data_IF_723542721534
#
_entry.id   IF_723542721534
#
_cell.length_a   1.000
_cell.length_b   1.000
_cell.length_c   1.000
_cell.angle_alpha   90.00
_cell.angle_beta   90.00
_cell.angle_gamma   90.00
#
_symmetry.space_group_name_H-M   'P 1'
#
loop_
_entity.id
_entity.type
_entity.pdbx_description
1 polymer ?
#
# COMPACT_ATOMS: atom_id res chain seq x y z
N UNK A 1 23.07 -5.05 -16.71
CA UNK A 1 21.56 -4.62 -16.31
C UNK A 1 22.35 -3.67 -15.53
N UNK A 2 21.10 -2.36 -16.14
CA UNK A 2 21.77 -1.31 -15.33
C UNK A 2 20.60 -1.08 -13.74
N UNK A 3 21.54 -1.66 -13.01
CA UNK A 3 20.16 -1.48 -11.68
C UNK A 3 19.99 -0.16 -10.92
N UNK A 4 20.40 0.58 -12.10
CA UNK A 4 19.86 2.32 -11.93
C UNK A 4 18.52 2.74 -12.21
N UNK A 5 18.41 1.85 -13.25
CA UNK A 5 17.45 2.66 -14.50
C UNK A 5 16.14 0.89 -14.27
N UNK A 6 15.64 0.24 -13.24
CA UNK A 6 15.13 -0.92 -13.28
C UNK A 6 13.74 -0.85 -14.17
N UNK A 7 13.03 0.39 -13.81
CA UNK A 7 11.55 0.69 -14.30
C UNK A 7 11.78 2.05 -15.48
N UNK A 8 12.96 1.78 -16.13
CA UNK A 8 13.01 3.18 -17.06
C UNK A 8 11.80 2.88 -18.23
N UNK A 9 11.05 3.20 -18.66
CA UNK A 9 10.10 3.29 -19.39
C UNK A 9 8.82 3.09 -18.65
N UNK A 10 8.74 2.82 -17.82
CA UNK A 10 7.81 1.72 -17.25
C UNK A 10 6.80 2.52 -17.04
N UNK A 11 5.66 2.50 -16.51
CA UNK A 11 4.14 3.60 -16.25
C UNK A 11 3.31 2.98 -14.74
N UNK A 12 3.49 3.59 -14.29
CA UNK A 12 2.79 2.89 -12.62
C UNK A 12 1.59 3.84 -12.64
N UNK A 13 0.32 3.17 -11.95
CA UNK A 13 -0.65 4.16 -11.26
C UNK A 13 -0.25 3.36 -9.88
N UNK A 14 -0.63 4.53 -8.69
CA UNK A 14 -0.34 4.29 -7.57
C UNK A 14 -1.63 4.78 -6.31
N UNK A 15 -2.58 4.26 -5.92
CA UNK A 15 -3.55 4.74 -5.07
C UNK A 15 -3.20 5.42 -3.79
N UNK A 16 -3.59 6.30 -3.11
CA UNK A 16 -3.35 6.75 -1.76
C UNK A 16 -1.53 7.02 -1.70
N UNK A 17 -1.15 8.31 -3.06
CA UNK A 17 0.70 7.84 -3.33
C UNK A 17 0.80 9.56 -3.70
N UNK A 18 0.41 10.32 -2.55
CA UNK A 18 0.54 11.77 -2.96
C UNK A 18 1.32 12.12 -1.30
N UNK A 19 1.32 11.16 -0.21
CA UNK A 19 1.79 10.76 1.07
C UNK A 19 2.30 9.62 1.34
N UNK A 20 3.28 9.33 2.34
CA UNK A 20 3.68 8.23 2.96
C UNK A 20 4.06 7.12 2.27
N UNK A 21 3.78 5.77 2.66
CA UNK A 21 4.06 4.80 1.82
C UNK A 21 4.19 4.98 0.35
N UNK A 22 2.90 5.81 0.04
CA UNK A 22 2.70 5.50 -1.59
C UNK A 22 3.72 6.66 -2.17
N UNK A 23 3.65 7.80 -1.18
CA UNK A 23 4.65 8.64 -1.83
C UNK A 23 6.16 7.91 -2.49
N UNK A 24 6.35 7.47 -1.00
CA UNK A 24 8.24 6.87 -1.64
C UNK A 24 7.77 5.95 -2.25
N UNK A 25 7.07 5.42 -2.20
CA UNK A 25 6.90 4.36 -3.20
C UNK A 25 6.79 4.81 -4.86
N UNK A 26 6.46 6.22 -5.12
CA UNK A 26 6.35 6.96 -5.95
C UNK A 26 7.52 7.35 -6.31
N UNK A 27 8.11 8.27 -5.58
CA UNK A 27 9.26 8.85 -5.55
C UNK A 27 10.41 7.90 -6.41
N UNK A 28 10.41 6.19 -5.77
CA UNK A 28 11.40 5.36 -5.90
C UNK A 28 11.19 5.44 -6.90
N UNK A 29 9.92 4.82 -7.59
CA UNK A 29 10.01 4.26 -8.86
C UNK A 29 10.49 5.71 -9.88
N UNK A 30 10.07 6.93 -10.23
CA UNK A 30 10.23 7.99 -10.34
C UNK A 30 11.54 7.50 -10.86
N UNK A 31 12.62 7.63 -9.84
CA UNK A 31 14.03 7.64 -9.39
C UNK A 31 14.72 6.32 -10.65
N UNK A 32 14.29 5.58 -10.52
CA UNK A 32 14.54 4.29 -11.56
C UNK A 32 13.90 3.99 -12.68
N UNK A 33 13.50 5.23 -13.29
CA UNK A 33 12.86 5.22 -14.77
C UNK A 33 11.78 5.53 -14.93
N UNK A 34 10.72 5.19 -13.87
CA UNK A 34 9.13 5.14 -14.47
C UNK A 34 8.44 6.49 -14.12
N UNK A 35 7.43 6.98 -15.00
CA UNK A 35 6.43 7.49 -15.43
C UNK A 35 5.36 7.11 -14.02
N UNK A 36 5.11 8.01 -13.11
CA UNK A 36 4.03 7.45 -12.21
C UNK A 36 3.03 8.18 -12.36
N UNK A 37 1.71 7.81 -12.08
CA UNK A 37 0.37 8.79 -11.97
C UNK A 37 0.24 8.00 -10.24
N UNK A 38 -0.61 9.04 -9.74
CA UNK A 38 -0.96 8.84 -8.38
C UNK A 38 -2.33 9.71 -8.09
N UNK A 39 -3.40 9.06 -7.02
CA UNK A 39 -4.05 9.98 -6.76
C UNK A 39 -4.01 9.81 -4.96
N UNK A 40 -5.06 10.70 -4.75
CA UNK A 40 -4.85 10.61 -2.97
C UNK A 40 -5.99 11.50 -2.62
N UNK A 41 -6.50 11.25 -1.61
CA UNK A 41 -7.47 12.37 -1.14
C UNK A 41 -7.07 13.74 -0.18
N UNK A 42 -5.97 13.83 0.19
CA UNK A 42 -5.37 14.77 0.49
C UNK A 42 -4.73 15.52 -0.70
N UNK A 43 -5.61 16.90 -0.89
CA UNK A 43 -5.54 17.81 -2.23
C UNK A 43 -4.52 18.34 -1.70
N UNK A 44 -3.94 18.94 -0.43
CA UNK A 44 -2.29 19.19 -0.57
C UNK A 44 -0.77 18.73 -0.73
N UNK A 45 -1.38 17.05 -0.54
CA UNK A 45 -0.37 16.32 -0.80
C UNK A 45 -0.17 16.39 -2.26
N UNK A 46 -1.57 16.19 -3.07
CA UNK A 46 -1.87 16.33 -4.47
C UNK A 46 -1.07 17.43 -4.90
N UNK A 47 -1.21 18.42 -4.89
CA UNK A 47 -0.48 19.74 -5.29
C UNK A 47 0.82 19.51 -5.12
N UNK A 48 1.62 19.49 -4.07
CA UNK A 48 2.85 19.21 -3.51
C UNK A 48 3.52 18.01 -4.68
N UNK A 49 3.03 17.75 -4.66
CA UNK A 49 3.61 16.01 -5.42
C UNK A 49 3.53 16.65 -7.08
N UNK A 50 2.77 17.20 -7.27
CA UNK A 50 2.26 18.18 -8.80
C UNK A 50 3.46 19.12 -9.09
N UNK A 51 4.13 19.83 -8.10
CA UNK A 51 5.01 20.93 -8.21
C UNK A 51 6.82 20.14 -8.14
N UNK A 52 6.37 19.13 -7.14
CA UNK A 52 8.01 18.68 -7.18
C UNK A 52 8.34 17.89 -8.44
N UNK A 53 7.64 16.93 -9.07
CA UNK A 53 8.49 16.39 -10.23
C UNK A 53 7.65 16.20 -11.70
N UNK A 54 8.10 16.39 -12.61
CA UNK A 54 7.19 16.82 -13.56
C UNK A 54 7.03 15.16 -14.30
N UNK A 55 7.61 14.01 -13.79
CA UNK A 55 7.61 12.33 -13.65
C UNK A 55 6.08 12.28 -12.94
N UNK A 56 5.74 12.21 -11.93
CA UNK A 56 4.57 12.30 -11.09
C UNK A 56 3.69 13.20 -11.42
N UNK A 57 2.49 12.38 -11.79
CA UNK A 57 1.44 13.05 -12.04
C UNK A 57 0.24 12.90 -10.76
N UNK A 58 -0.37 13.62 -10.11
CA UNK A 58 -1.11 13.57 -8.94
C UNK A 58 -2.78 13.91 -9.14
N UNK A 59 -3.50 13.13 -9.06
CA UNK A 59 -5.11 13.43 -8.94
C UNK A 59 -5.88 13.40 -7.40
N UNK A 60 -6.69 14.29 -7.30
CA UNK A 60 -7.49 13.96 -5.94
C UNK A 60 -8.50 13.47 -5.96
N UNK A 61 -8.79 12.48 -5.27
CA UNK A 61 -9.54 11.53 -5.86
C UNK A 61 -10.16 10.48 -4.55
N UNK A 62 -11.50 10.75 -4.17
CA UNK A 62 -11.68 9.57 -2.40
C UNK A 62 -12.11 8.39 -2.87
N UNK A 63 -11.34 7.16 -2.79
CA UNK A 63 -11.98 5.78 -2.87
C UNK A 63 -12.54 5.64 -2.56
N UNK A 64 -13.22 6.54 -1.36
CA UNK A 64 -14.72 5.50 -0.43
C UNK A 64 -16.17 6.15 -1.98
N UNK A 65 -15.71 6.31 -2.99
CA UNK A 65 -16.98 6.86 -3.91
C UNK A 65 -16.22 5.78 -5.00
N UNK A 66 -16.79 4.87 -5.48
CA UNK A 66 -16.67 3.40 -6.65
C UNK A 66 -16.45 4.81 -7.94
N UNK A 67 -17.46 5.75 -8.20
CA UNK A 67 -17.55 6.52 -9.30
C UNK A 67 -16.40 7.25 -9.57
N UNK A 68 -15.85 7.67 -8.71
CA UNK A 68 -14.68 8.71 -8.41
C UNK A 68 -12.95 7.55 -9.22
N UNK A 69 -13.46 6.13 -8.84
CA UNK A 69 -12.57 5.15 -9.34
C UNK A 69 -12.33 5.14 -10.62
N UNK A 70 -13.62 5.04 -11.28
CA UNK A 70 -13.47 4.73 -12.73
C UNK A 70 -12.56 6.43 -13.13
N UNK A 71 -13.12 7.23 -12.99
CA UNK A 71 -12.54 8.44 -13.26
C UNK A 71 -11.00 8.79 -13.02
N UNK A 72 -10.67 8.04 -11.94
CA UNK A 72 -9.16 8.35 -11.72
C UNK A 72 -8.49 7.08 -12.88
N UNK A 73 -8.58 5.90 -12.72
CA UNK A 73 -8.21 4.89 -14.02
C UNK A 73 -8.08 5.34 -15.12
N UNK A 74 -9.11 6.12 -16.07
CA UNK A 74 -9.05 6.88 -17.08
C UNK A 74 -8.43 7.75 -17.28
N UNK A 75 -8.31 9.14 -16.34
CA UNK A 75 -6.94 9.91 -16.37
C UNK A 75 -5.92 9.66 -16.08
N UNK A 76 -5.44 8.54 -15.10
CA UNK A 76 -4.34 7.22 -15.56
C UNK A 76 -3.58 7.22 -16.61
N UNK A 77 -4.78 6.34 -17.46
CA UNK A 77 -4.20 6.03 -18.70
C UNK A 77 -3.79 6.91 -19.61
N UNK A 78 -5.03 7.97 -19.48
CA UNK A 78 -4.94 9.73 -20.45
C UNK A 78 -3.19 10.27 -20.27
N UNK A 79 -2.60 10.21 -18.75
CA UNK A 79 -1.39 10.75 -18.65
C UNK A 79 -0.15 9.63 -19.05
N UNK A 80 -0.35 8.51 -18.49
CA UNK A 80 0.75 7.29 -18.68
C UNK A 80 0.69 6.79 -20.23
N UNK A 81 -0.55 6.65 -20.67
CA UNK A 81 -0.87 5.98 -22.19
C UNK A 81 -0.94 4.37 -22.22
N UNK A 82 -0.08 3.87 -21.45
CA UNK A 82 -0.13 2.35 -21.35
C UNK A 82 0.22 2.49 -19.77
N UNK A 83 0.18 1.25 -18.92
CA UNK A 83 0.46 0.72 -17.98
C UNK A 83 0.95 -0.46 -17.56
N UNK A 84 1.91 -0.43 -16.86
CA UNK A 84 3.13 -1.58 -16.70
C UNK A 84 2.54 -2.16 -15.03
N UNK A 85 2.97 -1.21 -14.17
CA UNK A 85 2.35 -1.25 -12.60
C UNK A 85 1.49 -0.74 -12.18
N UNK A 86 0.37 -1.56 -11.55
CA UNK A 86 -0.47 -1.28 -10.32
C UNK A 86 -0.07 -1.33 -9.05
N UNK A 87 0.30 -0.10 -8.29
CA UNK A 87 0.20 -0.14 -6.97
C UNK A 87 -1.20 0.22 -6.01
N UNK A 88 -1.82 -0.57 -5.41
CA UNK A 88 -3.08 -0.52 -4.70
C UNK A 88 -2.63 -0.40 -3.39
N UNK A 89 -2.18 0.84 -2.74
CA UNK A 89 -1.85 0.97 -1.59
C UNK A 89 -2.93 2.07 -0.76
N UNK A 90 -3.58 1.95 -1.25
CA UNK A 90 -4.86 2.55 -0.21
C UNK A 90 -5.66 2.41 0.89
N UNK A 91 -5.59 2.51 2.33
CA UNK A 91 -6.21 2.23 3.20
C UNK A 91 -5.98 2.70 4.19
N UNK A 92 -7.41 2.70 5.09
CA UNK A 92 -7.54 3.29 6.51
C UNK A 92 -7.51 2.75 7.68
N UNK A 93 -7.09 2.39 9.08
CA UNK A 93 -7.11 1.86 10.00
C UNK A 93 -8.46 1.24 10.13
N UNK A 94 -9.87 1.65 9.57
CA UNK A 94 -10.75 1.70 10.66
C UNK A 94 -10.71 2.24 12.46
N UNK A 95 -12.28 1.43 12.37
CA UNK A 95 -12.28 1.66 13.98
C UNK A 95 -11.40 0.90 14.99
N UNK A 96 -11.52 1.43 16.32
CA UNK A 96 -10.55 0.37 17.50
C UNK A 96 -11.60 0.24 18.32
N UNK A 97 -12.18 -0.69 18.26
CA UNK A 97 -13.34 -1.25 19.20
C UNK A 97 -13.60 -2.58 19.18
N UNK A 98 -14.47 -3.15 21.09
CA UNK A 98 -15.08 -4.23 20.68
C UNK A 98 -15.65 -4.72 19.43
N UNK A 99 -16.15 -6.09 19.17
CA UNK A 99 -16.40 -6.37 18.23
C UNK A 99 -18.03 -5.92 18.40
N UNK A 100 -19.26 -6.00 19.52
CA UNK A 100 -20.21 -5.45 19.82
C UNK A 100 -20.14 -3.79 19.39
N UNK A 101 -18.98 -2.79 19.96
CA UNK A 101 -19.39 -1.21 19.94
C UNK A 101 -18.43 -1.34 18.58
N UNK A 102 -18.47 -1.84 17.37
CA UNK A 102 -18.14 -1.68 15.76
C UNK A 102 -19.36 -1.31 15.26
N UNK A 103 -19.09 -0.15 14.28
CA UNK A 103 -20.47 0.01 13.58
C UNK A 103 -20.30 -0.51 12.23
N UNK A 104 -21.51 -0.47 11.94
CA UNK A 104 -21.89 -0.89 10.52
C UNK A 104 -21.51 0.00 9.47
N UNK A 105 -21.31 1.16 9.44
CA UNK A 105 -20.57 2.43 8.90
C UNK A 105 -18.98 2.11 9.05
N UNK A 106 -18.27 2.20 10.23
CA UNK A 106 -16.98 1.81 10.11
C UNK A 106 -16.30 0.90 9.23
N UNK A 107 -17.49 -0.54 9.51
CA UNK A 107 -17.30 -2.05 9.05
C UNK A 107 -17.24 -1.78 7.36
N UNK A 108 -18.66 -0.74 6.64
CA UNK A 108 -18.10 -0.46 5.24
C UNK A 108 -17.16 0.45 5.04
N UNK A 109 -16.92 1.37 5.52
CA UNK A 109 -15.74 2.16 5.01
C UNK A 109 -14.48 1.49 5.14
N UNK A 110 -14.10 0.82 6.05
CA UNK A 110 -12.98 0.18 5.79
C UNK A 110 -13.18 -1.15 4.70
N UNK A 111 -13.88 -1.74 4.33
CA UNK A 111 -14.30 -2.88 3.05
C UNK A 111 -13.86 -1.71 1.93
N UNK A 112 -14.28 -0.44 2.12
CA UNK A 112 -14.62 0.03 0.89
C UNK A 112 -13.29 0.55 0.37
N UNK A 113 -12.60 1.25 1.52
CA UNK A 113 -11.38 1.53 0.83
C UNK A 113 -9.99 0.57 1.13
N UNK A 114 -9.94 -0.50 1.84
CA UNK A 114 -9.01 -1.25 2.02
C UNK A 114 -9.12 -2.64 1.21
N UNK A 115 -10.28 -2.93 0.51
CA UNK A 115 -10.91 -3.97 -0.46
C UNK A 115 -11.47 -3.92 -1.58
N UNK A 116 -12.62 -2.77 -1.58
CA UNK A 116 -13.43 -2.80 -2.50
C UNK A 116 -12.50 -1.93 -3.74
N UNK A 117 -12.09 -0.52 -3.32
CA UNK A 117 -10.73 -0.03 -3.90
C UNK A 117 -9.99 -0.68 -4.93
N UNK A 118 -9.45 -1.34 -3.83
CA UNK A 118 -7.76 -2.36 -4.71
C UNK A 118 -8.69 -3.10 -6.17
N UNK A 119 -10.13 -3.99 -5.87
CA UNK A 119 -10.57 -4.42 -6.70
C UNK A 119 -10.90 -3.71 -7.46
N UNK A 120 -12.18 -2.57 -7.81
CA UNK A 120 -12.70 -1.73 -8.75
C UNK A 120 -11.23 -1.33 -9.56
N UNK A 121 -9.87 -0.86 -8.93
CA UNK A 121 -8.98 -0.56 -9.26
C UNK A 121 -8.16 -1.06 -10.11
N UNK A 122 -8.50 -2.50 -10.02
CA UNK A 122 -7.54 -3.62 -10.93
C UNK A 122 -9.09 -4.11 -11.93
N UNK A 123 -10.44 -4.06 -11.93
CA UNK A 123 -11.02 -4.70 -12.25
C UNK A 123 -11.07 -3.79 -13.93
N UNK A 124 -10.86 -2.54 -13.46
CA UNK A 124 -11.23 -1.25 -14.42
C UNK A 124 -9.72 -1.16 -15.50
N UNK A 125 -8.56 -1.87 -14.96
CA UNK A 125 -7.14 -1.23 -15.66
C UNK A 125 -6.65 -2.27 -15.84
N UNK A 126 -6.51 -3.61 -15.21
CA UNK A 126 -5.92 -5.00 -16.02
C UNK A 126 -6.42 -5.12 -17.24
N UNK A 127 -7.70 -5.26 -17.82
CA UNK A 127 -8.38 -5.40 -19.35
C UNK A 127 -7.08 -4.65 -19.87
N UNK A 128 -6.62 -3.32 -19.61
CA UNK A 128 -5.70 -2.48 -20.74
C UNK A 128 -4.39 -2.47 -19.98
N UNK A 129 -4.03 -3.58 -19.02
CA UNK A 129 -2.36 -2.83 -18.71
C UNK A 129 -1.77 -4.10 -20.09
N UNK A 130 -0.86 -3.60 -20.02
CA UNK A 130 0.77 -4.57 -20.85
C UNK A 130 0.98 -5.88 -20.19
N UNK A 131 0.59 -6.83 -21.02
CA UNK A 131 1.46 -8.20 -20.73
C UNK A 131 2.74 -7.99 -19.97
N UNK A 132 3.29 -9.33 -19.28
CA UNK A 132 4.54 -9.09 -18.72
C UNK A 132 4.85 -7.98 -17.23
N UNK A 133 3.11 -7.25 -16.83
CA UNK A 133 3.44 -6.04 -15.67
C UNK A 133 3.35 -6.91 -14.38
N UNK A 134 3.26 -5.69 -13.81
CA UNK A 134 3.24 -5.96 -11.78
C UNK A 134 2.12 -5.73 -11.20
N UNK A 135 1.06 -6.49 -10.82
CA UNK A 135 0.62 -5.32 -9.43
C UNK A 135 0.80 -6.25 -7.78
N UNK A 136 1.12 -4.87 -6.80
CA UNK A 136 1.45 -4.81 -5.78
C UNK A 136 0.69 -4.44 -5.19
N UNK A 137 -0.22 -5.39 -3.93
CA UNK A 137 -1.21 -5.03 -2.95
C UNK A 137 -0.60 -4.63 -1.66
N UNK A 138 -0.75 -3.70 -1.40
CA UNK A 138 0.02 -3.17 -0.14
C UNK A 138 -1.47 -3.61 1.33
N UNK A 139 -1.06 -5.01 1.93
CA UNK A 139 -1.51 -5.36 3.14
C UNK A 139 -0.98 -4.56 4.35
N UNK A 140 -0.76 -5.65 5.27
CA UNK A 140 -0.07 -5.39 6.89
C UNK A 140 0.25 -6.58 7.24
N UNK A 141 1.27 -6.67 8.28
CA UNK A 141 1.24 -8.06 9.07
C UNK A 141 -0.25 -8.49 9.69
N UNK A 142 -0.79 -7.97 9.84
CA UNK A 142 -2.42 -7.97 10.24
C UNK A 142 -3.01 -8.91 9.35
N UNK A 143 -2.61 -8.89 8.20
CA UNK A 143 -3.27 -9.43 7.14
C UNK A 143 -2.80 -11.32 7.22
N UNK A 144 -1.78 -11.67 8.32
CA UNK A 144 -1.19 -12.88 8.68
C UNK A 144 -1.66 -13.42 10.27
N UNK A 145 -1.92 -11.96 11.24
CA UNK A 145 -1.92 -12.70 12.82
C UNK A 145 -3.10 -11.70 12.99
N UNK A 146 -3.60 -12.32 14.13
CA UNK A 146 -4.98 -11.83 14.92
C UNK A 146 -5.12 -10.49 15.47
N UNK A 147 -5.48 -9.49 15.08
CA UNK A 147 -5.36 -8.16 15.70
C UNK A 147 -6.57 -7.76 16.49
N UNK A 148 -6.20 -7.30 17.76
CA UNK A 148 -7.63 -7.78 18.83
C UNK A 148 -8.02 -6.24 18.31
N UNK A 149 -9.24 -5.98 18.59
CA UNK A 149 -10.12 -4.66 18.42
C UNK A 149 -10.14 -3.56 16.98
N UNK A 150 -9.64 -4.30 16.14
CA UNK A 150 -9.10 -4.55 14.94
C UNK A 150 -9.96 -5.09 13.59
N UNK A 151 -11.06 -5.56 14.06
CA UNK A 151 -11.70 -6.98 12.89
C UNK A 151 -11.77 -6.60 11.61
N UNK A 152 -12.30 -5.20 11.29
CA UNK A 152 -12.69 -4.79 9.83
C UNK A 152 -10.94 -4.46 8.95
N UNK A 153 -9.85 -4.09 10.55
CA UNK A 153 -8.90 -3.50 9.80
C UNK A 153 -8.16 -5.13 9.38
N UNK A 154 -8.23 -5.87 9.73
CA UNK A 154 -7.86 -7.62 9.53
C UNK A 154 -8.61 -8.48 9.04
N UNK A 155 -9.72 -8.07 9.05
CA UNK A 155 -10.36 -8.95 7.67
C UNK A 155 -10.20 -8.43 6.56
N UNK A 156 -10.08 -7.25 6.12
CA UNK A 156 -9.35 -6.52 4.76
C UNK A 156 -8.56 -7.11 4.43
N UNK A 157 -7.11 -6.72 5.32
CA UNK A 157 -5.96 -6.67 5.03
C UNK A 157 -5.63 -8.52 4.46
N UNK A 158 -6.31 -9.36 5.38
CA UNK A 158 -6.60 -11.05 5.32
C UNK A 158 -6.97 -11.01 3.59
N UNK A 159 -8.25 -10.18 3.33
CA UNK A 159 -8.63 -10.43 1.64
C UNK A 159 -8.00 -10.26 0.75
N UNK A 160 -7.15 -8.65 1.22
CA UNK A 160 -6.02 -8.47 0.05
C UNK A 160 -4.91 -9.92 -0.29
N UNK A 161 -4.96 -10.46 0.86
CA UNK A 161 -3.89 -11.32 0.20
C UNK A 161 -4.62 -12.59 -0.34
N UNK A 162 -5.80 -12.61 0.11
CA UNK A 162 -6.57 -13.92 -1.02
C UNK A 162 -6.84 -13.33 -2.34
N UNK A 163 -6.68 -11.82 -2.91
CA UNK A 163 -7.20 -11.69 -3.71
C UNK A 163 -5.66 -11.23 -4.90
N UNK A 164 -4.33 -11.12 -4.04
CA UNK A 164 -3.43 -11.32 -4.82
C UNK A 164 -2.56 -13.07 -5.22
N UNK A 165 -3.32 -13.78 -4.27
CA UNK A 165 -2.92 -15.39 -4.56
C UNK A 165 -4.23 -15.61 -5.68
N UNK A 166 -5.29 -15.17 -5.92
CA UNK A 166 -6.14 -15.46 -6.79
C UNK A 166 -5.68 -15.13 -7.86
N UNK A 167 -5.30 -13.57 -8.42
CA UNK A 167 -5.16 -13.05 -9.31
C UNK A 167 -4.01 -13.49 -9.97
N UNK A 168 -2.82 -13.51 -9.15
CA UNK A 168 -1.44 -14.47 -9.65
C UNK A 168 -1.83 -15.38 -10.21
N UNK A 169 -2.67 -16.54 -10.24
CA UNK A 169 -2.95 -17.70 -10.73
C UNK A 169 -3.74 -17.50 -12.16
N UNK A 170 -4.71 -16.16 -12.19
CA UNK A 170 -5.43 -16.11 -13.24
C UNK A 170 -4.53 -14.92 -14.27
N UNK A 171 -3.59 -13.91 -14.17
CA UNK A 171 -2.85 -13.07 -14.70
C UNK A 171 -1.36 -13.60 -14.94
N UNK A 172 -1.09 -14.83 -14.29
CA UNK A 172 0.45 -15.20 -14.60
C UNK A 172 -0.09 -15.45 -16.47
N UNK A 173 -1.16 -16.38 -17.26
CA UNK A 173 -1.05 -16.71 -18.32
C UNK A 173 -0.30 -15.40 -19.58
N UNK A 174 -0.47 -14.17 -18.62
CA UNK A 174 0.13 -13.04 -19.51
C UNK A 174 1.25 -12.30 -18.41
N UNK A 175 2.25 -13.01 -18.12
CA UNK A 175 3.13 -13.15 -17.52
C UNK A 175 3.00 -12.12 -16.35
N UNK A 176 1.71 -11.39 -16.28
CA UNK A 176 1.45 -10.24 -15.00
C UNK A 176 1.78 -10.86 -13.47
N UNK A 177 2.86 -10.40 -12.84
CA UNK A 177 3.00 -10.90 -11.48
C UNK A 177 1.92 -9.96 -10.78
N UNK A 178 1.80 -10.66 -9.76
CA UNK A 178 0.65 -10.08 -8.41
C UNK A 178 1.09 -10.52 -7.07
N UNK A 179 1.14 -9.66 -5.94
CA UNK A 179 1.97 -9.83 -5.01
C UNK A 179 1.53 -8.61 -3.97
N UNK A 180 1.79 -9.19 -2.63
CA UNK A 180 1.13 -8.52 -1.27
C UNK A 180 2.33 -7.57 -1.00
N UNK A 181 2.57 -6.61 -0.27
CA UNK A 181 3.63 -6.09 0.29
C UNK A 181 3.00 -5.86 1.98
N UNK A 182 3.24 -6.41 2.72
CA UNK A 182 3.07 -6.66 4.09
C UNK A 182 3.49 -5.40 5.68
N UNK A 183 3.65 -3.88 5.27
CA UNK A 183 4.12 -3.61 6.59
C UNK A 183 3.92 -3.91 7.74
N UNK A 184 4.72 -3.75 8.72
CA UNK A 184 5.14 -3.88 9.95
C UNK A 184 4.60 -2.65 10.51
N UNK A 185 5.55 -2.35 11.58
CA UNK A 185 5.79 -0.85 12.36
C UNK A 185 5.85 -0.31 11.60
N UNK A 186 5.52 1.12 10.99
CA UNK A 186 6.15 2.07 9.94
C UNK A 186 6.23 3.24 11.17
N UNK A 187 7.44 3.44 10.73
CA UNK A 187 7.82 5.49 10.99
C UNK A 187 6.64 6.23 10.85
N UNK A 188 6.54 7.46 11.34
CA UNK A 188 5.69 8.65 11.02
C UNK A 188 4.92 9.17 11.98
N UNK A 189 4.54 10.13 11.60
CA UNK A 189 3.69 11.30 13.13
C UNK A 189 2.40 10.05 13.11
N UNK A 190 1.53 9.56 12.17
CA UNK A 190 0.44 8.91 12.80
C UNK A 190 0.87 7.97 13.70
N UNK A 191 2.05 7.10 13.36
CA UNK A 191 2.58 6.36 14.48
C UNK A 191 3.22 6.80 16.28
N UNK A 192 3.45 8.08 15.93
CA UNK A 192 3.90 8.81 16.90
C UNK A 192 2.94 9.07 17.75
N UNK A 193 1.64 9.43 17.03
CA UNK A 193 0.44 10.05 17.83
C UNK A 193 -0.04 8.37 18.62
N UNK A 194 -0.14 7.42 17.97
CA UNK A 194 -0.70 6.40 19.05
C UNK A 194 0.22 5.95 19.62
N UNK A 195 1.84 6.27 20.11
CA UNK A 195 2.64 6.02 20.92
C UNK A 195 2.48 7.09 22.18
N UNK A 196 2.16 8.27 21.82
CA UNK A 196 1.62 9.17 22.60
C UNK A 196 0.37 8.55 23.47
N UNK A 197 -0.55 8.76 22.80
CA UNK A 197 -1.56 8.03 23.34
C UNK A 197 -1.49 6.80 24.03
N UNK A 198 -0.91 6.04 23.96
CA UNK A 198 -0.81 4.52 24.47
C UNK A 198 0.27 5.29 25.84
N UNK A 199 1.26 6.18 25.76
CA UNK A 199 1.76 6.57 26.98
C UNK A 199 1.14 7.17 28.22
N UNK A 200 0.19 8.27 27.53
CA UNK A 200 -1.10 8.84 28.40
C UNK A 200 -1.29 7.57 29.31
N UNK A 201 -2.26 6.69 28.55
CA UNK A 201 -3.17 5.58 29.34
C UNK A 201 -2.45 4.60 30.39
N UNK A 202 -1.24 4.62 29.84
CA UNK A 202 -0.14 3.72 30.95
C UNK A 202 0.55 4.72 31.61
N UNK A 203 0.37 5.76 31.58
CA UNK A 203 1.24 6.77 32.27
C UNK A 203 2.59 6.69 32.60
N UNK A 204 3.21 6.22 31.02
CA UNK A 204 4.70 6.17 30.96
C UNK A 204 5.19 7.28 30.23
N UNK A 205 6.73 7.23 30.07
CA UNK A 205 7.24 8.34 29.00
C UNK A 205 6.73 7.69 27.63
N UNK A 206 6.80 8.48 26.24
CA UNK A 206 7.00 8.26 25.57
C UNK A 206 7.90 7.09 24.67
N UNK A 207 9.17 7.11 25.13
CA UNK A 207 9.88 6.42 24.63
C UNK A 207 10.03 4.68 25.69
N UNK A 208 9.56 4.81 26.69
CA UNK A 208 9.23 3.68 27.27
C UNK A 208 7.94 2.90 26.55
N UNK A 209 7.33 4.02 25.88
CA UNK A 209 5.78 2.91 25.08
C UNK A 209 6.29 2.77 23.97
N UNK A 210 7.46 3.52 23.35
CA UNK A 210 8.04 3.52 22.31
C UNK A 210 9.17 2.24 21.81
N UNK A 211 9.80 1.88 23.26
CA UNK A 211 10.46 0.48 23.13
C UNK A 211 9.49 -0.37 23.40
N UNK A 212 8.72 -0.06 24.46
CA UNK A 212 7.46 -1.76 24.64
C UNK A 212 7.10 -2.36 23.14
N UNK A 213 6.55 -1.11 22.08
CA UNK A 213 5.86 -1.85 20.76
C UNK A 213 7.04 -2.10 20.48
N UNK A 214 8.33 -1.24 19.97
CA UNK A 214 9.39 -1.91 19.31
C UNK A 214 10.26 -3.71 19.74
N UNK A 215 9.66 -3.63 21.00
CA UNK A 215 9.69 -5.49 21.63
C UNK A 215 9.35 -6.09 20.94
N UNK A 216 8.37 -5.71 20.66
CA UNK A 216 7.43 -6.54 19.50
C UNK A 216 8.04 -7.15 18.05
N UNK A 217 9.27 -6.74 17.77
CA UNK A 217 9.32 -6.68 16.64
C UNK A 217 10.91 -7.32 16.89
N UNK A 218 11.18 -8.05 16.28
CA UNK A 218 12.52 -8.92 16.72
C UNK A 218 13.83 -8.22 16.22
N UNK A 219 13.64 -7.49 15.26
CA UNK A 219 14.63 -6.73 15.06
C UNK A 219 14.82 -5.00 16.03
N UNK A 220 13.81 -4.66 16.66
CA UNK A 220 13.32 -4.10 17.63
C UNK A 220 13.62 -2.62 16.79
N UNK A 221 13.18 -2.28 15.65
CA UNK A 221 13.31 -0.78 14.83
C UNK A 221 11.59 -0.72 14.45
N UNK A 222 11.59 0.37 13.56
CA UNK A 222 10.66 0.85 12.98
C UNK A 222 10.88 0.44 11.24
N UNK A 223 10.17 0.08 10.84
CA UNK A 223 10.30 0.15 9.27
C UNK A 223 10.05 1.44 8.61
N UNK A 224 11.41 2.28 8.15
CA UNK A 224 10.69 3.09 7.04
C UNK A 224 9.95 2.85 5.74
N UNK A 225 9.74 4.54 5.18
CA UNK A 225 9.33 4.38 4.11
C UNK A 225 9.99 3.53 2.88
N UNK A 226 11.57 4.34 2.94
CA UNK A 226 12.03 3.33 2.43
C UNK A 226 12.41 2.56 2.06
N UNK A 227 12.40 1.42 3.30
CA UNK A 227 12.59 0.17 3.22
C UNK A 227 11.20 -0.62 2.59
N UNK A 228 10.24 0.17 2.51
CA UNK A 228 9.16 -0.33 1.90
C UNK A 228 8.86 -0.45 -0.01
N UNK A 229 9.55 1.00 0.10
CA UNK A 229 9.55 1.68 -1.52
C UNK A 229 10.96 0.74 -2.40
N UNK A 230 11.76 0.24 -1.34
CA UNK A 230 12.39 -0.90 -1.74
C UNK A 230 12.38 -2.39 -2.13
N UNK A 231 11.88 -2.69 -1.34
CA UNK A 231 11.11 -3.72 -1.40
C UNK A 231 9.45 -3.90 -2.47
N UNK A 232 8.70 -2.48 -2.74
CA UNK A 232 7.63 -2.25 -3.86
C UNK A 232 8.84 -2.07 -4.97
N UNK A 233 9.91 -1.27 -5.20
CA UNK A 233 10.66 -1.87 -6.26
C UNK A 233 11.34 -2.67 -6.75
N UNK A 234 11.59 -3.99 -6.10
CA UNK A 234 12.10 -4.92 -6.01
C UNK A 234 11.08 -5.82 -6.24
N UNK A 235 9.68 -6.11 -5.74
CA UNK A 235 8.70 -6.74 -6.30
C UNK A 235 8.46 -6.37 -7.86
N UNK A 236 8.01 -5.22 -8.21
CA UNK A 236 7.36 -4.52 -9.48
C UNK A 236 9.30 -4.47 -10.61
N UNK A 237 10.49 -4.80 -10.47
CA UNK A 237 11.21 -4.79 -11.29
C UNK A 237 11.51 -6.16 -11.86
N UNK A 238 12.40 -6.25 -12.96
CA UNK A 238 13.03 -7.35 -13.12
C UNK A 238 13.54 -8.46 -12.15
N UNK A 239 14.38 -7.36 -11.31
CA UNK A 239 14.50 -8.18 -10.20
C UNK A 239 13.72 -9.27 -9.67
N UNK A 240 12.66 -8.68 -9.41
CA UNK A 240 11.45 -10.16 -9.16
C UNK A 240 10.99 -10.92 -10.07
N UNK A 241 11.30 -10.98 -11.32
CA UNK A 241 10.75 -11.96 -12.34
C UNK A 241 10.28 -13.01 -12.33
N UNK A 242 10.47 -13.75 -11.04
CA UNK A 242 10.02 -14.83 -10.96
C UNK A 242 9.69 -15.09 -9.23
N UNK A 243 8.91 -13.76 -8.45
CA UNK A 243 8.23 -13.56 -7.65
C UNK A 243 6.75 -13.14 -8.05
N UNK A 244 5.86 -14.21 -7.80
CA UNK A 244 4.33 -14.27 -7.98
C UNK A 244 3.57 -14.81 -7.21
N UNK A 245 2.30 -14.22 -6.47
CA UNK A 245 1.34 -14.60 -5.22
C UNK A 245 2.14 -15.15 -4.54
N UNK A 246 2.87 -14.46 -3.90
CA UNK A 246 3.43 -14.21 -2.32
C UNK A 246 3.10 -13.06 -1.87
N UNK A 247 3.23 -12.84 -0.62
CA UNK A 247 2.76 -11.99 0.40
C UNK A 247 4.04 -12.08 1.19
N UNK A 248 4.86 -10.53 1.09
CA UNK A 248 6.28 -10.40 1.21
C UNK A 248 5.84 -9.55 2.82
N UNK A 249 6.70 -9.99 3.75
CA UNK A 249 6.77 -8.59 5.07
C UNK A 249 7.75 -7.70 5.39
N UNK A 250 7.38 -6.85 5.21
CA UNK A 250 9.13 -5.75 5.54
C UNK A 250 8.54 -5.22 7.01
N UNK A 251 8.99 -5.82 8.07
CA UNK A 251 8.17 -5.84 9.64
C UNK A 251 9.06 -5.71 10.54
N UNK A 252 10.11 -6.60 10.38
CA UNK A 252 11.57 -6.73 11.75
C UNK A 252 10.75 -7.73 12.30
N UNK A 253 10.18 -8.53 11.90
CA UNK A 253 10.03 -10.13 12.57
C UNK A 253 8.68 -9.77 13.36
N UNK A 254 7.55 -9.15 13.00
CA UNK A 254 6.60 -8.71 14.21
C UNK A 254 5.57 -10.06 14.45
N UNK A 255 5.49 -10.59 13.21
CA UNK A 255 4.87 -11.89 13.38
C UNK A 255 5.50 -13.25 13.86
N UNK A 256 6.21 -12.98 14.45
CA UNK A 256 6.72 -13.93 15.59
C UNK A 256 5.63 -14.83 16.57
N UNK A 257 5.38 -15.63 16.15
CA UNK A 257 4.38 -16.22 17.43
C UNK A 257 4.98 -16.41 19.22
N UNK A 258 4.27 -15.70 19.91
CA UNK A 258 4.42 -15.71 21.21
C UNK A 258 4.87 -16.95 21.73
#
# INVERSE_FOLDING_TARGET
MNYERLLEGKKALITAGADGIGYAIAQRFEKVGAKVFVCDINEEAVNRANEVDDNIKAMVCDLRQTQLIASMVEAGFDYLKDLDIIVNNAGIAGETAGVGEQTLGGWQECIQVNMTSHFETMRLAVPRMDDEGSILSVSSVAGRVGFAYRLPYAATKWAVIGMVKSLANELGPRGIRVNALLPGIVEGERQNRVIEAKAKVKNISFDDMKNEILSGASLNRFVTHEDLAEQAHFLCSPLGKNVSGQAVSVCGNIEKSG
#
